data_IF_077358364616
#
_entry.id   IF_077358364616
#
_cell.length_a   1.000
_cell.length_b   1.000
_cell.length_c   1.000
_cell.angle_alpha   90.00
_cell.angle_beta   90.00
_cell.angle_gamma   90.00
#
_symmetry.space_group_name_H-M   'P 1'
#
loop_
_entity.id
_entity.type
_entity.pdbx_description
1 polymer ?
#
# COMPACT_ATOMS: atom_id res chain seq x y z
N UNK A 1 2.43 -12.60 -9.99
CA UNK A 1 3.46 -12.90 -8.63
C UNK A 1 3.90 -11.67 -9.42
N UNK A 2 4.18 -10.39 -8.29
CA UNK A 2 4.96 -9.57 -8.94
C UNK A 2 6.23 -9.18 -7.93
N UNK A 3 7.31 -9.12 -8.59
CA UNK A 3 8.51 -9.38 -8.37
C UNK A 3 9.15 -9.14 -7.02
N UNK A 4 10.00 -9.42 -6.31
CA UNK A 4 10.28 -9.15 -4.58
C UNK A 4 8.64 -8.90 -3.24
N UNK A 5 7.41 -9.30 -4.27
CA UNK A 5 6.65 -9.24 -3.37
C UNK A 5 5.48 -10.37 -3.21
N UNK A 6 5.33 -10.44 -1.26
CA UNK A 6 4.64 -11.48 -1.26
C UNK A 6 3.14 -10.80 -1.38
N UNK A 7 2.10 -12.11 -1.80
CA UNK A 7 0.84 -12.18 -1.40
C UNK A 7 -0.07 -11.86 -0.41
N UNK A 8 -0.53 -10.91 0.36
CA UNK A 8 -0.76 -11.32 1.56
C UNK A 8 -2.41 -11.36 1.74
N UNK A 9 -3.29 -10.60 0.97
CA UNK A 9 -4.29 -10.87 1.13
C UNK A 9 -5.32 -10.76 -0.44
N UNK A 10 -6.38 -11.41 -0.74
CA UNK A 10 -7.42 -11.35 -1.57
C UNK A 10 -9.04 -11.13 -1.40
N UNK A 11 -9.50 -10.15 -1.94
CA UNK A 11 -10.86 -9.92 -1.56
C UNK A 11 -11.66 -10.06 -3.29
N UNK A 12 -12.66 -10.28 -3.94
CA UNK A 12 -13.82 -10.31 -5.00
C UNK A 12 -14.41 -9.17 -4.81
N UNK A 13 -14.64 -8.13 -5.65
CA UNK A 13 -14.88 -6.81 -6.33
C UNK A 13 -16.14 -7.01 -7.07
N UNK A 14 -16.99 -7.86 -7.32
CA UNK A 14 -18.02 -8.24 -8.43
C UNK A 14 -17.16 -9.06 -9.43
N UNK A 15 -17.19 -8.66 -10.45
CA UNK A 15 -16.10 -9.26 -11.69
C UNK A 15 -14.56 -9.35 -11.19
N UNK A 16 -14.17 -8.11 -10.13
CA UNK A 16 -13.00 -8.05 -10.19
C UNK A 16 -12.20 -8.96 -9.41
N UNK A 17 -11.27 -9.69 -9.19
CA UNK A 17 -10.34 -10.03 -7.69
C UNK A 17 -9.45 -8.62 -7.90
N UNK A 18 -9.44 -8.66 -6.51
CA UNK A 18 -8.33 -7.41 -5.63
C UNK A 18 -7.32 -8.22 -5.16
N UNK A 19 -5.86 -8.02 -4.82
CA UNK A 19 -5.13 -8.78 -3.97
C UNK A 19 -4.05 -7.87 -3.56
N UNK A 20 -3.58 -7.51 -2.18
CA UNK A 20 -2.69 -7.28 -1.59
C UNK A 20 -1.61 -7.87 -1.44
N UNK A 21 -0.24 -7.05 -1.87
CA UNK A 21 1.03 -7.37 -1.62
C UNK A 21 1.92 -6.04 -1.29
N UNK A 22 3.19 -7.06 -0.38
CA UNK A 22 3.63 -6.03 0.18
C UNK A 22 5.15 -6.70 0.32
N UNK A 23 6.11 -5.62 -0.12
CA UNK A 23 7.39 -6.73 0.74
C UNK A 23 7.89 -6.67 1.98
N UNK A 24 8.48 -8.23 2.26
CA UNK A 24 8.22 -8.10 3.59
C UNK A 24 9.37 -7.79 4.40
N UNK A 25 10.55 -7.31 3.82
CA UNK A 25 11.70 -6.99 4.00
C UNK A 25 11.87 -5.66 3.47
N UNK A 26 12.65 -4.11 4.04
CA UNK A 26 13.22 -3.69 3.11
C UNK A 26 14.43 -2.94 4.09
N UNK A 27 15.37 -2.27 3.74
CA UNK A 27 16.07 -1.28 4.44
C UNK A 27 16.17 0.40 4.97
N UNK A 28 16.58 0.59 5.30
CA UNK A 28 16.46 1.43 6.36
C UNK A 28 16.51 2.76 5.58
N UNK A 29 17.86 3.17 4.26
CA UNK A 29 17.84 4.05 3.65
C UNK A 29 16.68 4.00 2.93
N UNK A 30 15.72 2.89 2.32
CA UNK A 30 14.44 2.66 1.63
C UNK A 30 13.27 3.67 2.44
N UNK A 31 13.26 3.37 3.45
CA UNK A 31 12.34 4.04 4.27
C UNK A 31 12.64 5.20 4.61
N UNK A 32 13.74 6.00 4.48
CA UNK A 32 14.06 7.03 4.78
C UNK A 32 13.82 7.83 3.51
N UNK A 33 14.13 7.52 2.28
CA UNK A 33 14.46 8.05 0.78
C UNK A 33 15.80 8.56 0.74
N UNK A 34 16.61 7.79 0.74
CA UNK A 34 18.13 7.98 0.59
C UNK A 34 18.51 7.11 -0.03
N UNK A 35 19.17 7.29 -1.35
CA UNK A 35 19.54 7.12 -2.29
C UNK A 35 18.71 5.60 -3.24
N UNK A 36 17.96 5.78 -3.19
CA UNK A 36 16.69 5.15 -4.08
C UNK A 36 16.83 4.94 -5.65
N UNK A 37 17.24 3.54 -6.05
CA UNK A 37 17.08 3.67 -7.50
C UNK A 37 15.14 3.30 -8.12
N UNK A 38 14.46 2.58 -7.66
CA UNK A 38 13.63 2.29 -7.63
C UNK A 38 12.66 2.45 -6.41
N UNK A 39 11.69 3.59 -5.98
CA UNK A 39 11.26 3.76 -5.46
C UNK A 39 10.13 2.69 -5.05
N UNK A 40 9.70 2.04 -5.77
CA UNK A 40 8.47 0.89 -5.62
C UNK A 40 9.12 -0.37 -5.57
N UNK A 41 10.03 -0.61 -5.37
CA UNK A 41 11.37 -1.79 -5.07
C UNK A 41 10.64 -2.42 -3.88
N UNK A 42 10.53 -1.59 -2.61
CA UNK A 42 9.78 -2.01 -1.22
C UNK A 42 8.48 -1.35 -1.28
N UNK A 43 7.50 -2.01 -1.49
CA UNK A 43 6.39 -1.37 -1.56
C UNK A 43 5.00 -2.04 -1.17
N UNK A 44 4.12 -1.40 -0.99
CA UNK A 44 2.76 -2.24 -0.86
C UNK A 44 1.90 -2.25 -2.27
N UNK A 45 0.99 -2.97 -2.69
CA UNK A 45 1.09 -3.25 -4.26
C UNK A 45 -0.58 -3.66 -4.29
N UNK A 46 -1.45 -3.26 -4.90
CA UNK A 46 -2.55 -3.54 -5.17
C UNK A 46 -2.73 -4.05 -6.74
N UNK A 47 -3.01 -5.49 -6.93
CA UNK A 47 -2.99 -5.74 -7.92
C UNK A 47 -4.85 -6.02 -8.30
N UNK A 48 -5.91 -5.57 -8.96
CA UNK A 48 -6.96 -5.98 -9.37
C UNK A 48 -7.12 -5.96 -11.02
N UNK A 49 -7.34 -7.10 -11.27
CA UNK A 49 -7.60 -8.44 -11.94
C UNK A 49 -9.44 -8.25 -12.44
N UNK A 50 -9.66 -8.18 -14.00
CA UNK A 50 -10.44 -8.64 -14.20
C UNK A 50 -10.74 -10.14 -14.67
N UNK A 51 -11.33 -10.81 -13.44
CA UNK A 51 -11.35 -12.29 -13.46
C UNK A 51 -12.79 -12.88 -14.14
N UNK A 52 -13.94 -12.10 -14.00
CA UNK A 52 -15.07 -12.99 -14.71
C UNK A 52 -15.76 -11.95 -15.61
N UNK A 53 -15.28 -10.58 -15.70
CA UNK A 53 -15.92 -9.00 -15.96
C UNK A 53 -16.13 -9.42 -17.82
N UNK A 54 -16.99 -8.64 -18.98
CA UNK A 54 -16.76 -8.64 -20.26
C UNK A 54 -15.40 -7.52 -20.46
N UNK A 55 -15.15 -8.11 -21.78
CA UNK A 55 -13.88 -7.26 -22.53
C UNK A 55 -13.92 -5.98 -22.44
N UNK A 56 -13.84 -4.68 -22.20
CA UNK A 56 -13.78 -3.72 -22.04
C UNK A 56 -14.63 -2.91 -20.56
N UNK A 57 -14.62 -3.74 -19.71
CA UNK A 57 -15.02 -3.10 -18.11
C UNK A 57 -14.20 -2.32 -17.71
N UNK A 58 -14.94 -0.96 -17.45
CA UNK A 58 -14.41 0.15 -16.60
C UNK A 58 -14.82 0.04 -15.12
N UNK A 59 -13.62 0.67 -14.67
CA UNK A 59 -13.24 0.79 -13.37
C UNK A 59 -12.95 2.09 -12.49
N UNK A 60 -13.21 2.89 -11.35
CA UNK A 60 -12.55 3.53 -10.52
C UNK A 60 -11.50 3.35 -9.97
N UNK A 61 -10.43 2.93 -10.38
CA UNK A 61 -9.39 2.78 -9.18
C UNK A 61 -9.27 4.00 -8.29
N UNK A 62 -8.99 3.88 -6.94
CA UNK A 62 -8.42 4.70 -6.08
C UNK A 62 -7.17 4.79 -5.96
N UNK A 63 -5.61 5.44 -6.30
CA UNK A 63 -4.45 4.78 -5.88
C UNK A 63 -4.27 5.61 -4.34
N UNK A 64 -3.92 4.27 -3.85
CA UNK A 64 -3.51 4.41 -2.07
C UNK A 64 -2.71 5.32 -1.80
N UNK A 65 -2.98 6.52 -1.76
CA UNK A 65 -1.94 7.70 -1.14
C UNK A 65 -1.41 7.19 0.34
N UNK A 66 -0.64 6.89 0.56
CA UNK A 66 0.15 7.21 2.19
C UNK A 66 -0.39 8.66 2.66
N UNK A 67 -1.41 9.07 3.11
CA UNK A 67 -2.36 9.67 4.07
C UNK A 67 -2.69 9.17 5.33
N UNK A 68 -2.41 9.67 6.41
CA UNK A 68 -2.42 9.31 8.22
C UNK A 68 -3.44 8.90 8.24
N UNK A 69 -5.23 9.11 7.42
CA UNK A 69 -6.01 8.48 7.56
C UNK A 69 -6.10 7.09 6.97
N UNK A 70 -5.26 6.71 6.28
CA UNK A 70 -5.34 5.08 5.52
C UNK A 70 -3.87 4.21 5.84
N UNK A 71 -3.11 4.96 6.95
CA UNK A 71 -2.01 3.89 7.10
C UNK A 71 -1.66 4.48 8.49
N UNK A 72 -1.72 2.79 9.21
CA UNK A 72 -1.30 3.40 10.50
C UNK A 72 0.22 2.29 10.60
N UNK A 73 1.37 3.14 11.14
CA UNK A 73 2.65 2.48 11.50
C UNK A 73 3.23 2.29 12.77
N UNK A 74 3.28 0.76 13.10
CA UNK A 74 3.55 0.86 14.24
C UNK A 74 4.97 0.24 14.61
N UNK A 75 5.92 0.46 15.46
CA UNK A 75 7.21 0.21 15.87
C UNK A 75 6.88 -1.13 16.77
N UNK A 76 7.95 -2.18 16.97
CA UNK A 76 7.97 -3.19 17.93
C UNK A 76 8.89 -2.71 18.83
N UNK A 77 9.03 -2.02 20.00
CA UNK A 77 9.46 -2.11 21.03
C UNK A 77 10.34 -3.19 21.47
N UNK A 78 11.48 -2.68 22.84
CA UNK A 78 12.39 -3.93 23.07
C UNK A 78 11.29 -5.12 23.91
N UNK A 79 10.62 -5.13 24.57
CA UNK A 79 9.27 -5.69 24.90
C UNK A 79 8.45 -6.45 24.17
N UNK A 80 8.69 -6.62 22.63
CA UNK A 80 8.22 -6.99 21.89
C UNK A 80 6.81 -6.62 21.48
N UNK A 81 6.22 -5.06 21.61
CA UNK A 81 5.43 -4.28 21.72
C UNK A 81 5.01 -3.76 20.69
N UNK A 82 4.15 -3.23 19.47
CA UNK A 82 3.77 -2.62 18.96
C UNK A 82 3.29 -1.17 19.28
N UNK A 83 4.15 -0.26 18.95
CA UNK A 83 3.66 1.26 19.20
C UNK A 83 3.95 1.85 18.36
N UNK A 84 2.42 2.81 18.02
CA UNK A 84 2.17 3.50 16.98
C UNK A 84 3.18 4.91 16.86
N UNK A 85 3.79 4.85 15.94
CA UNK A 85 4.69 6.11 15.46
C UNK A 85 3.86 6.78 14.23
N UNK A 86 2.96 6.57 14.11
CA UNK A 86 1.74 7.50 12.81
C UNK A 86 2.00 8.88 13.52
N UNK A 87 2.18 10.00 12.91
CA UNK A 87 1.78 11.33 12.83
C UNK A 87 0.44 11.94 12.47
N UNK A 88 -0.29 12.85 12.77
CA UNK A 88 -1.16 13.26 12.08
C UNK A 88 -0.44 14.57 11.42
N UNK A 89 0.13 14.28 10.17
CA UNK A 89 0.47 14.75 8.84
C UNK A 89 1.55 16.36 9.06
N UNK A 90 2.99 16.12 9.28
CA UNK A 90 3.73 17.05 8.75
C UNK A 90 4.22 17.20 7.48
N UNK A 91 3.42 17.20 6.31
CA UNK A 91 3.85 17.52 5.13
C UNK A 91 2.56 18.46 4.37
N UNK A 92 2.40 19.73 4.88
CA UNK A 92 1.28 20.46 3.78
C UNK A 92 1.01 20.35 2.16
N UNK A 93 2.21 19.78 1.77
CA UNK A 93 2.89 19.31 -0.38
C UNK A 93 2.00 18.07 -0.47
N UNK A 94 2.05 17.12 0.39
CA UNK A 94 1.40 16.04 0.44
C UNK A 94 0.07 15.26 0.84
N UNK A 95 -0.87 16.23 0.90
CA UNK A 95 -2.20 16.60 1.73
C UNK A 95 -3.13 16.02 0.87
N UNK A 96 -3.11 15.43 -0.82
CA UNK A 96 -3.78 15.48 -1.59
C UNK A 96 -4.57 14.39 -1.23
N UNK A 97 -5.93 14.64 -1.59
CA UNK A 97 -7.33 13.57 -2.04
C UNK A 97 -7.22 12.40 -2.61
N UNK A 98 -7.27 11.77 -2.11
CA UNK A 98 -6.94 10.06 -3.29
C UNK A 98 -7.89 10.33 -4.51
N UNK A 99 -6.83 10.29 -5.94
CA UNK A 99 -7.53 11.00 -6.79
C UNK A 99 -8.28 9.60 -7.77
N UNK A 100 -9.22 9.36 -7.84
CA UNK A 100 -9.93 8.16 -8.54
C UNK A 100 -8.94 8.67 -9.85
N UNK A 101 -8.76 7.04 -10.51
CA UNK A 101 -8.68 7.29 -12.13
C UNK A 101 -9.15 6.03 -12.95
N UNK A 102 -10.14 6.44 -14.19
CA UNK A 102 -10.15 5.47 -14.86
C UNK A 102 -9.64 4.28 -15.32
N UNK A 103 -9.90 2.98 -15.13
CA UNK A 103 -9.04 1.85 -15.37
C UNK A 103 -9.89 1.44 -16.63
N UNK A 104 -9.52 0.77 -17.37
CA UNK A 104 -10.37 -0.34 -18.55
C UNK A 104 -9.30 -1.50 -18.87
N UNK A 105 -10.31 -2.59 -18.94
CA UNK A 105 -10.06 -4.02 -18.77
C UNK A 105 -10.15 -4.59 -20.65
N UNK A 106 -9.00 -4.47 -21.21
CA UNK A 106 -9.41 -4.92 -22.54
C UNK A 106 -9.70 -6.62 -22.83
N UNK A 107 -9.60 -7.32 -22.14
CA UNK A 107 -10.39 -8.69 -21.80
C UNK A 107 -10.36 -9.58 -20.30
N UNK A 108 -10.55 -10.31 -20.05
CA UNK A 108 -10.78 -11.38 -18.96
C UNK A 108 -9.20 -11.65 -18.94
N UNK A 109 -8.67 -11.37 -17.32
CA UNK A 109 -7.24 -11.82 -16.90
C UNK A 109 -6.35 -10.52 -17.33
N UNK A 110 -6.91 -9.34 -17.56
CA UNK A 110 -6.36 -8.37 -17.38
C UNK A 110 -6.30 -7.37 -16.15
N UNK A 111 -4.86 -6.67 -16.32
CA UNK A 111 -4.23 -6.75 -15.18
C UNK A 111 -3.89 -5.07 -14.66
N UNK A 112 -4.44 -4.38 -13.68
CA UNK A 112 -3.85 -3.17 -13.36
C UNK A 112 -3.41 -3.05 -11.64
N UNK A 113 -2.50 -2.16 -11.36
CA UNK A 113 -1.78 -2.01 -10.40
C UNK A 113 -1.75 -0.56 -9.78
N UNK A 114 -1.77 -0.64 -8.18
CA UNK A 114 -1.63 0.57 -7.53
C UNK A 114 -0.48 -0.36 -6.70
N UNK A 115 0.49 1.14 -6.14
CA UNK A 115 1.57 0.92 -5.53
C UNK A 115 1.58 1.86 -4.45
N UNK A 116 2.61 1.53 -3.68
CA UNK A 116 3.15 2.67 -2.78
C UNK A 116 4.29 3.03 -2.10
N UNK A 117 4.70 3.79 -1.98
CA UNK A 117 6.79 3.22 -1.71
C UNK A 117 6.45 3.48 -0.21
N UNK A 118 7.80 2.37 0.26
CA UNK A 118 7.79 2.66 1.72
C UNK A 118 8.36 3.95 2.26
N UNK A 119 8.76 4.17 1.30
CA UNK A 119 9.78 5.93 1.35
C UNK A 119 8.75 6.92 1.98
N UNK A 120 7.37 6.47 1.25
CA UNK A 120 6.30 7.43 1.43
C UNK A 120 6.00 7.41 2.61
N UNK A 121 6.24 6.36 3.76
CA UNK A 121 6.19 6.72 4.88
C UNK A 121 6.38 8.05 5.84
N UNK A 122 7.24 8.30 5.24
CA UNK A 122 7.95 9.64 5.74
C UNK A 122 7.37 10.61 5.82
N UNK A 123 6.31 10.77 5.28
CA UNK A 123 4.85 11.68 4.90
C UNK A 123 4.14 11.34 6.39
N UNK A 124 4.02 10.47 7.06
CA UNK A 124 3.51 10.06 7.91
C UNK A 124 4.55 9.55 9.18
N UNK A 125 5.41 9.98 9.64
CA UNK A 125 6.37 9.19 10.35
C UNK A 125 7.28 10.07 10.64
N UNK A 126 7.90 10.55 11.80
CA UNK A 126 9.44 10.79 11.83
C UNK A 126 10.66 10.53 11.28
N UNK A 127 11.18 11.14 10.22
CA UNK A 127 12.46 10.09 9.97
C UNK A 127 13.30 9.58 11.43
N UNK A 128 13.69 10.43 12.32
CA UNK A 128 14.25 9.50 13.71
C UNK A 128 13.02 8.70 14.19
N UNK A 129 12.04 8.43 14.05
CA UNK A 129 11.44 7.37 14.20
C UNK A 129 11.74 6.11 13.60
N UNK A 130 12.14 6.20 12.22
CA UNK A 130 11.91 5.35 11.02
C UNK A 130 13.55 4.61 11.66
N UNK A 131 13.65 3.57 11.64
CA UNK A 131 14.95 2.94 12.75
C UNK A 131 15.03 0.96 12.37
N UNK A 132 16.14 0.42 12.40
CA UNK A 132 15.94 -1.13 12.13
C UNK A 132 15.57 -1.60 13.05
N UNK A 133 14.43 -2.44 12.88
CA UNK A 133 13.26 -3.16 13.30
C UNK A 133 12.36 -3.69 12.90
N UNK A 134 11.57 -4.18 13.48
CA UNK A 134 9.99 -4.68 13.19
C UNK A 134 9.38 -3.91 13.43
N UNK A 135 8.37 -4.07 12.17
CA UNK A 135 7.30 -3.14 12.25
C UNK A 135 5.77 -3.52 11.50
N UNK A 136 4.41 -3.23 11.78
CA UNK A 136 3.57 -3.38 11.64
C UNK A 136 2.45 -2.07 11.35
N UNK A 137 2.35 -2.51 9.91
CA UNK A 137 1.15 -1.68 8.72
C UNK A 137 0.25 -2.29 8.73
N UNK A 138 -0.78 -1.08 9.39
CA UNK A 138 -2.20 -1.49 9.23
C UNK A 138 -2.81 -0.69 8.38
N UNK A 139 -3.66 -0.62 7.53
CA UNK A 139 -4.45 -0.09 6.58
C UNK A 139 -5.63 -0.21 7.00
N UNK A 140 -6.08 1.50 7.43
CA UNK A 140 -7.74 1.54 7.58
C UNK A 140 -8.31 1.04 5.95
N UNK A 141 -9.69 0.65 6.24
CA UNK A 141 -11.02 0.25 5.10
C UNK A 141 -11.29 1.33 3.92
N UNK A 142 -10.37 1.16 2.74
CA UNK A 142 -11.05 2.22 1.51
C UNK A 142 -11.46 1.33 0.65
N UNK A 143 -12.35 2.55 -0.08
CA UNK A 143 -12.53 1.92 -1.34
C UNK A 143 -11.61 1.96 -2.45
N UNK A 144 -10.93 0.53 -2.81
CA UNK A 144 -9.81 0.06 -3.51
C UNK A 144 -10.59 0.62 -4.86
N UNK A 145 -11.63 0.40 -5.06
CA UNK A 145 -12.36 0.01 -6.70
C UNK A 145 -13.46 0.18 -6.60
N UNK A 146 -13.75 1.30 -7.70
CA UNK A 146 -15.32 1.03 -7.75
C UNK A 146 -15.75 0.58 -8.86
N UNK A 147 -16.59 -0.52 -9.12
CA UNK A 147 -17.47 -1.17 -10.37
C UNK A 147 -18.63 -0.71 -10.44
N UNK A 148 -19.61 -0.63 -11.57
CA UNK A 148 -20.72 -0.27 -11.53
C UNK A 148 -21.30 0.55 -10.53
N UNK A 149 -20.93 1.62 -10.33
CA UNK A 149 -21.21 2.14 -8.63
C UNK A 149 -21.19 1.77 -7.85
N UNK A 150 -20.58 0.68 -7.31
CA UNK A 150 -20.62 -0.36 -6.34
C UNK A 150 -19.10 -0.31 -5.81
N UNK A 151 -18.50 0.65 -5.18
CA UNK A 151 -17.50 0.45 -4.13
C UNK A 151 -17.27 -0.75 -3.29
N UNK A 152 -15.77 -1.05 -3.41
CA UNK A 152 -15.16 -2.16 -3.17
C UNK A 152 -14.17 -1.90 -1.77
N UNK A 153 -14.50 -1.88 -0.82
CA UNK A 153 -13.97 -1.51 0.68
C UNK A 153 -12.76 -2.34 0.51
N UNK A 154 -11.56 -2.41 0.96
CA UNK A 154 -10.39 -3.13 1.07
C UNK A 154 -10.27 -3.21 2.78
N UNK A 155 -10.35 -4.83 3.02
CA UNK A 155 -9.98 -4.85 4.71
C UNK A 155 -8.88 -5.80 4.47
N UNK A 156 -7.57 -5.07 4.39
CA UNK A 156 -6.09 -6.00 4.51
C UNK A 156 -6.02 -6.27 5.64
N UNK A 157 -5.25 -7.15 6.19
CA UNK A 157 -5.08 -7.57 7.28
C UNK A 157 -3.62 -6.86 7.66
N UNK A 158 -3.41 -7.00 8.98
CA UNK A 158 -2.16 -6.07 8.84
C UNK A 158 -0.80 -6.68 8.32
N UNK A 159 -0.18 -6.16 8.27
CA UNK A 159 1.30 -6.64 7.19
C UNK A 159 2.47 -6.16 8.06
N UNK A 160 3.22 -7.27 8.59
CA UNK A 160 5.07 -6.80 9.07
C UNK A 160 5.52 -7.38 8.40
N UNK A 161 6.72 -5.81 8.66
CA UNK A 161 7.87 -6.04 8.02
C UNK A 161 9.03 -5.80 8.67
N UNK A 162 9.85 -6.25 8.40
CA UNK A 162 11.60 -6.54 8.84
C UNK A 162 12.29 -5.27 8.33
N UNK A 163 13.02 -4.32 8.78
CA UNK A 163 13.57 -3.35 8.52
C UNK A 163 15.33 -3.37 8.61
N UNK A 164 16.03 -3.92 7.70
CA UNK A 164 17.94 -4.41 7.83
C UNK A 164 18.29 -2.94 7.90
N UNK A 165 19.67 -2.92 7.97
CA UNK A 165 20.90 -2.15 7.22
C UNK A 165 21.46 -1.45 8.33
N UNK A 166 22.29 -0.46 7.97
CA UNK A 166 23.27 0.63 8.91
C UNK A 166 23.11 1.97 7.28
N UNK A 167 22.56 2.95 7.98
CA UNK A 167 22.87 4.32 7.26
C UNK A 167 24.54 4.72 7.23
#
# INVERSE_FOLDING_TARGET
MIEGLKKHHTQTCGPLEVSAYFAPTTDLAHLRDIGIEDPYEHSIAFEIVNRDGPAGLTAQLQDPAPLAFFFKIARQDREGRFIDITQSQIDPLHTGEPTPREIRFAANGDRNFARISYAAFRTITDAANLTTGRYRITLEPFEIVTVDGKACLSTVPPMEIEVDGTL
#
